data_IF_461067117774
#
_entry.id   IF_461067117774
#
_cell.length_a   1.000
_cell.length_b   1.000
_cell.length_c   1.000
_cell.angle_alpha   90.00
_cell.angle_beta   90.00
_cell.angle_gamma   90.00
#
_symmetry.space_group_name_H-M   'P 1'
#
loop_
_entity.id
_entity.type
_entity.pdbx_description
1 polymer ?
#
# COMPACT_ATOMS: atom_id res chain seq x y z
N UNK A 1 -30.18 66.47 -15.21
CA UNK A 1 -28.72 65.22 -14.98
C UNK A 1 -29.14 64.14 -15.71
N UNK A 2 -27.72 63.33 -15.48
CA UNK A 2 -27.88 62.15 -17.13
C UNK A 2 -28.46 60.60 -16.29
N UNK A 3 -28.88 60.38 -17.49
CA UNK A 3 -29.58 59.22 -17.83
C UNK A 3 -28.16 57.71 -17.48
N UNK A 4 -28.79 56.30 -17.40
CA UNK A 4 -28.33 55.55 -18.12
C UNK A 4 -29.00 54.11 -16.83
N UNK A 5 -30.01 53.54 -17.72
CA UNK A 5 -30.03 52.05 -19.08
C UNK A 5 -29.81 50.65 -18.85
N UNK A 6 -30.78 49.99 -18.57
CA UNK A 6 -30.99 48.56 -18.42
C UNK A 6 -30.12 47.83 -18.91
N UNK A 7 -30.09 46.74 -18.63
CA UNK A 7 -29.05 45.40 -19.40
C UNK A 7 -29.04 44.15 -18.26
N UNK A 8 -29.69 43.36 -18.80
CA UNK A 8 -29.55 41.94 -18.40
C UNK A 8 -28.79 40.95 -18.93
N UNK A 9 -27.84 40.89 -18.30
CA UNK A 9 -26.92 39.47 -18.56
C UNK A 9 -27.50 37.90 -17.76
N UNK A 10 -27.68 36.86 -18.11
CA UNK A 10 -27.67 35.84 -17.84
C UNK A 10 -26.47 35.49 -17.39
N UNK A 11 -25.30 35.30 -16.70
CA UNK A 11 -24.44 34.06 -16.71
C UNK A 11 -23.79 32.88 -15.48
N UNK A 12 -23.98 31.92 -16.27
CA UNK A 12 -23.35 30.56 -15.67
C UNK A 12 -22.79 30.33 -14.59
N UNK A 13 -23.38 29.09 -14.09
CA UNK A 13 -22.62 28.03 -12.95
C UNK A 13 -21.37 27.97 -13.17
N UNK A 14 -20.58 28.25 -12.26
CA UNK A 14 -19.55 27.13 -11.95
C UNK A 14 -19.46 27.00 -10.69
N UNK A 15 -19.97 26.38 -9.80
CA UNK A 15 -19.50 25.68 -8.40
C UNK A 15 -17.83 25.37 -8.06
N UNK A 16 -17.10 25.88 -7.92
CA UNK A 16 -15.53 25.49 -8.48
C UNK A 16 -15.62 24.62 -6.38
N UNK A 17 -15.87 23.09 -6.81
CA UNK A 17 -15.49 22.41 -5.62
C UNK A 17 -13.87 22.00 -5.43
N UNK A 18 -13.56 22.99 -4.00
CA UNK A 18 -12.06 23.13 -3.82
C UNK A 18 -12.08 21.37 -2.90
N UNK A 19 -11.23 21.00 -3.26
CA UNK A 19 -10.76 19.71 -1.84
C UNK A 19 -10.89 18.35 -2.32
N UNK A 20 -10.19 17.40 -2.92
CA UNK A 20 -8.91 16.81 -2.15
C UNK A 20 -7.98 16.78 -2.74
N UNK A 21 -6.76 17.75 -2.61
CA UNK A 21 -5.63 17.32 -2.99
C UNK A 21 -5.10 16.26 -2.42
N UNK A 22 -5.22 14.92 -3.27
CA UNK A 22 -4.17 13.35 -3.16
C UNK A 22 -2.70 13.68 -2.99
N UNK A 23 -2.10 14.23 -1.70
CA UNK A 23 -0.99 14.21 -1.84
C UNK A 23 -0.20 13.04 -1.77
N UNK A 24 0.17 12.80 -3.14
CA UNK A 24 0.76 11.46 -3.41
C UNK A 24 2.60 12.11 -2.94
N UNK A 25 2.32 11.66 -1.65
CA UNK A 25 3.59 12.20 -1.29
C UNK A 25 5.21 11.25 -2.02
N UNK A 26 6.14 11.53 -2.43
CA UNK A 26 7.18 10.71 -3.27
C UNK A 26 7.03 9.69 -2.59
N UNK A 27 6.75 8.06 -3.87
CA UNK A 27 6.76 7.56 -3.06
C UNK A 27 8.63 7.13 -3.45
N UNK A 28 9.17 6.75 -2.28
CA UNK A 28 10.68 6.89 -1.82
C UNK A 28 10.96 5.69 -2.67
N UNK A 29 11.84 5.61 -4.07
CA UNK A 29 11.60 4.34 -4.69
C UNK A 29 12.37 3.43 -3.45
N UNK A 30 11.62 2.07 -3.61
CA UNK A 30 11.73 0.85 -2.45
C UNK A 30 12.51 0.20 -2.74
N UNK A 31 13.75 0.59 -1.96
CA UNK A 31 15.14 -0.26 -1.84
C UNK A 31 14.38 -1.88 -0.93
N UNK A 32 13.12 -1.82 -1.03
CA UNK A 32 12.59 -3.00 0.28
C UNK A 32 12.51 -3.93 -0.86
N UNK A 33 12.80 -5.01 -1.40
CA UNK A 33 12.76 -6.23 -2.04
C UNK A 33 11.98 -7.21 -1.05
N UNK A 34 10.94 -7.81 -1.49
CA UNK A 34 10.30 -9.31 -1.31
C UNK A 34 10.22 -10.52 -1.55
N UNK A 35 10.70 -11.56 -1.44
CA UNK A 35 11.06 -12.54 -2.27
C UNK A 35 9.90 -13.67 -1.63
N UNK A 36 8.74 -14.02 -2.43
CA UNK A 36 8.78 -15.01 -2.26
C UNK A 36 9.02 -16.59 -2.72
N UNK A 37 8.78 -17.80 -2.42
CA UNK A 37 9.31 -19.23 -1.67
C UNK A 37 8.54 -19.86 -1.23
N UNK A 38 8.21 -20.97 -2.39
CA UNK A 38 7.67 -22.26 -1.11
C UNK A 38 8.68 -23.21 -1.08
N UNK A 39 8.82 -23.36 0.53
CA UNK A 39 9.45 -24.13 1.50
C UNK A 39 9.30 -25.44 1.68
N UNK A 40 7.84 -25.65 1.67
CA UNK A 40 7.43 -27.03 1.46
C UNK A 40 6.07 -27.41 0.59
N UNK A 41 5.49 -28.46 0.06
CA UNK A 41 4.35 -28.48 -0.62
C UNK A 41 3.78 -30.30 -0.12
N UNK A 42 2.82 -30.34 0.51
CA UNK A 42 2.32 -31.72 0.64
C UNK A 42 1.08 -32.00 0.33
N UNK A 43 1.05 -31.84 -0.93
CA UNK A 43 -0.40 -31.82 -1.71
C UNK A 43 -1.78 -31.59 -1.64
N UNK A 44 -2.07 -31.32 -0.31
CA UNK A 44 -3.22 -31.03 0.05
C UNK A 44 -3.23 -29.00 0.77
N UNK A 45 -1.69 -28.91 0.98
CA UNK A 45 -1.31 -27.30 1.26
C UNK A 45 0.45 -27.09 0.98
N UNK A 46 0.77 -26.30 1.54
CA UNK A 46 1.96 -25.86 1.23
C UNK A 46 2.38 -24.59 2.12
N UNK A 47 3.74 -24.57 2.51
CA UNK A 47 4.26 -23.09 3.14
C UNK A 47 5.03 -22.36 2.42
N UNK A 48 5.15 -21.01 2.11
CA UNK A 48 5.92 -20.12 1.84
C UNK A 48 6.50 -19.10 2.45
N UNK A 49 7.71 -19.28 2.46
CA UNK A 49 8.47 -17.92 3.15
C UNK A 49 8.42 -16.65 2.13
N UNK A 50 8.42 -15.84 2.96
CA UNK A 50 8.79 -14.43 1.98
C UNK A 50 9.96 -13.63 3.01
N UNK A 51 10.84 -13.53 2.44
CA UNK A 51 12.68 -12.76 2.46
C UNK A 51 12.15 -11.29 1.91
N UNK A 52 12.30 -10.24 3.34
CA UNK A 52 12.55 -8.82 2.94
C UNK A 52 13.80 -8.55 3.41
N UNK A 53 14.23 -7.84 2.45
CA UNK A 53 15.82 -7.34 1.88
C UNK A 53 15.41 -5.67 1.69
N UNK A 54 16.36 -4.81 2.35
CA UNK A 54 16.74 -3.40 2.22
C UNK A 54 18.36 -3.15 1.39
N UNK A 55 17.80 -3.36 -0.08
CA UNK A 55 18.90 -2.87 -1.57
C UNK A 55 19.33 -1.28 -1.23
N UNK A 56 18.62 -0.64 -0.10
CA UNK A 56 18.64 0.76 0.31
C UNK A 56 20.08 1.36 0.22
N UNK A 57 19.57 2.98 0.50
CA UNK A 57 20.50 3.97 0.80
C UNK A 57 20.17 4.33 2.06
N UNK A 58 19.08 3.54 3.37
CA UNK A 58 18.95 4.21 4.45
C UNK A 58 18.43 2.67 4.96
N UNK A 59 18.39 2.67 6.55
CA UNK A 59 17.91 1.94 7.44
C UNK A 59 16.34 1.60 7.05
N UNK A 60 15.32 0.31 7.00
CA UNK A 60 14.03 0.23 7.69
C UNK A 60 13.63 0.05 8.49
N UNK A 61 12.48 1.03 9.15
CA UNK A 61 12.34 0.63 10.71
C UNK A 61 11.08 -0.44 10.88
N UNK A 62 10.60 -0.12 9.39
CA UNK A 62 9.31 -1.07 9.11
C UNK A 62 9.11 -1.21 8.09
N UNK A 63 8.34 -2.65 7.77
CA UNK A 63 8.24 -3.60 6.37
C UNK A 63 6.33 -3.92 6.19
N UNK A 64 6.14 -3.62 5.18
CA UNK A 64 4.63 -4.08 5.19
C UNK A 64 4.95 -5.00 3.52
N UNK A 65 3.63 -6.12 3.75
CA UNK A 65 4.07 -6.92 1.98
C UNK A 65 2.81 -7.09 2.23
N UNK A 66 2.03 -6.88 0.76
CA UNK A 66 0.16 -6.83 0.35
C UNK A 66 0.84 -7.66 -0.97
N UNK A 67 -0.52 -8.58 -0.75
CA UNK A 67 -0.69 -9.56 -2.27
C UNK A 67 -2.33 -10.05 -2.09
N UNK A 68 -2.70 -10.80 -2.83
CA UNK A 68 -3.94 -11.08 -3.11
C UNK A 68 -3.84 -12.97 -3.39
N UNK A 69 -4.60 -13.38 -2.73
CA UNK A 69 -5.05 -14.70 -2.11
C UNK A 69 -5.32 -14.78 -4.23
N UNK A 70 -5.07 -16.05 -4.59
CA UNK A 70 -5.87 -16.76 -5.65
C UNK A 70 -7.26 -17.18 -4.97
N UNK A 71 -8.20 -17.51 -5.67
CA UNK A 71 -9.82 -17.65 -5.25
C UNK A 71 -9.60 -19.57 -4.77
N UNK A 72 -10.48 -19.56 -3.74
CA UNK A 72 -10.06 -21.07 -3.57
C UNK A 72 -8.80 -21.16 -1.97
N UNK A 73 -7.85 -19.94 -2.11
CA UNK A 73 -6.32 -20.63 -1.08
C UNK A 73 -7.04 -19.83 0.05
N UNK A 74 -6.48 -20.06 1.32
CA UNK A 74 -6.78 -19.53 2.11
C UNK A 74 -5.18 -19.72 3.62
N UNK A 75 -4.64 -18.85 4.47
CA UNK A 75 -3.49 -18.99 5.00
C UNK A 75 -4.21 -19.44 6.34
N UNK A 76 -3.78 -20.84 6.78
CA UNK A 76 -4.40 -21.23 8.28
C UNK A 76 -3.55 -20.47 9.14
N UNK A 77 -2.23 -20.49 9.24
CA UNK A 77 -0.84 -20.31 9.90
C UNK A 77 0.58 -19.14 9.48
N UNK A 78 0.17 -18.17 10.17
CA UNK A 78 1.63 -17.38 10.03
C UNK A 78 2.79 -16.85 11.12
N UNK A 79 3.75 -16.96 11.07
CA UNK A 79 4.48 -16.52 12.06
C UNK A 79 5.32 -15.15 11.65
N UNK A 80 5.97 -14.77 12.46
CA UNK A 80 6.74 -13.87 12.47
C UNK A 80 6.61 -12.24 11.58
N UNK A 81 5.48 -12.04 11.53
CA UNK A 81 4.09 -10.93 11.10
C UNK A 81 2.76 -10.85 11.85
N UNK A 82 2.41 -9.87 11.60
CA UNK A 82 0.74 -9.64 11.99
C UNK A 82 0.07 -9.57 10.50
N UNK A 83 -0.72 -10.14 10.43
CA UNK A 83 -1.58 -10.34 9.02
C UNK A 83 -2.82 -9.54 9.32
N UNK A 84 -3.61 -8.71 8.32
CA UNK A 84 -4.49 -8.16 8.18
C UNK A 84 -5.30 -8.93 6.79
N UNK A 85 -6.54 -9.36 6.72
CA UNK A 85 -7.40 -9.79 5.45
C UNK A 85 -8.92 -8.91 5.69
N UNK A 86 -8.42 -8.83 3.61
CA UNK A 86 -9.20 -7.65 3.32
C UNK A 86 -10.11 -8.26 1.54
N UNK A 87 -11.03 -9.38 1.89
CA UNK A 87 -11.67 -10.24 1.08
C UNK A 87 -10.67 -11.16 0.56
N UNK A 88 -10.20 -11.12 -0.43
CA UNK A 88 -8.59 -12.15 -1.16
C UNK A 88 -7.45 -10.94 -0.55
N UNK A 89 -7.39 -10.02 -0.78
CA UNK A 89 -6.09 -8.83 -0.11
C UNK A 89 -5.57 -9.48 1.24
N UNK A 90 -4.25 -9.14 1.23
CA UNK A 90 -3.52 -9.62 2.25
C UNK A 90 -2.55 -8.70 3.05
N UNK A 91 -2.34 -8.28 4.16
CA UNK A 91 -1.38 -7.46 4.24
C UNK A 91 -0.68 -7.54 5.38
N UNK A 92 0.50 -7.91 5.31
CA UNK A 92 1.41 -8.21 6.23
C UNK A 92 2.15 -7.41 6.98
N UNK A 93 2.61 -7.01 8.15
CA UNK A 93 3.39 -6.18 8.75
C UNK A 93 4.44 -6.83 9.58
N UNK A 94 5.18 -6.34 9.72
CA UNK A 94 6.20 -6.82 11.01
C UNK A 94 6.03 -6.93 12.46
N UNK A 95 6.62 -7.71 12.97
CA UNK A 95 6.43 -7.79 14.53
C UNK A 95 7.43 -6.69 14.68
N UNK A 96 7.35 -6.38 16.27
CA UNK A 96 8.10 -5.27 16.98
C UNK A 96 9.17 -5.97 16.93
N UNK A 97 9.72 -6.98 16.36
CA UNK A 97 11.00 -7.39 16.55
C UNK A 97 11.90 -7.44 15.53
N UNK A 98 11.00 -7.63 14.18
CA UNK A 98 11.81 -7.73 12.99
C UNK A 98 11.88 -6.76 12.03
N UNK A 99 10.98 -5.54 12.44
CA UNK A 99 10.71 -4.66 11.35
C UNK A 99 12.16 -3.63 11.09
N UNK A 100 12.95 -3.52 11.59
CA UNK A 100 14.52 -2.88 11.73
C UNK A 100 15.32 -3.56 10.61
N UNK A 101 15.51 -3.32 9.24
CA UNK A 101 16.26 -4.25 8.34
C UNK A 101 17.30 -2.82 7.88
N UNK A 102 18.59 -2.85 8.18
CA UNK A 102 19.86 -2.16 7.92
C UNK A 102 20.30 -2.32 6.71
N UNK A 103 20.63 -1.44 5.50
CA UNK A 103 21.18 -0.99 4.34
C UNK A 103 21.98 -2.85 3.74
N UNK A 104 21.69 -3.61 3.04
CA UNK A 104 22.12 -4.62 2.39
C UNK A 104 21.96 -5.85 3.08
N UNK A 105 20.99 -5.93 3.74
CA UNK A 105 20.47 -7.63 4.49
C UNK A 105 19.02 -8.03 3.58
#
# INVERSE_FOLDING_TARGET
MRRKRTFLLTSLATVAALGTAWFALPASAASATATLRTVSDWGSGWQDEVVVSNDGRSAMTSWKVEFDLPAGTSIGSFWDTDMAAAGSHRTFTNRSWNGAIPVGQ
#
